data_IF_803859032868
#
_entry.id   IF_803859032868
#
_cell.length_a   1.000
_cell.length_b   1.000
_cell.length_c   1.000
_cell.angle_alpha   90.00
_cell.angle_beta   90.00
_cell.angle_gamma   90.00
#
_symmetry.space_group_name_H-M   'P 1'
#
loop_
_entity.id
_entity.type
_entity.pdbx_description
1 polymer ?
#
# COMPACT_ATOMS: atom_id res chain seq x y z
N UNK A 1 -111.49 -40.70 1.68
CA UNK A 1 -111.20 -39.18 0.48
C UNK A 1 -110.78 -38.00 1.08
N UNK A 2 -109.48 -37.67 0.27
CA UNK A 2 -108.23 -36.94 0.78
C UNK A 2 -109.03 -35.54 1.59
N UNK A 3 -107.99 -34.77 2.15
CA UNK A 3 -107.23 -33.57 2.28
C UNK A 3 -106.45 -33.12 2.90
N UNK A 4 -105.04 -32.47 2.56
CA UNK A 4 -104.12 -31.86 3.34
C UNK A 4 -103.35 -31.78 4.55
N UNK A 5 -102.00 -31.08 4.13
CA UNK A 5 -100.77 -31.15 5.16
C UNK A 5 -100.16 -30.23 5.06
N UNK A 6 -100.10 -29.79 6.80
CA UNK A 6 -99.47 -28.35 7.11
C UNK A 6 -98.70 -28.39 8.11
N UNK A 7 -97.54 -27.85 7.98
CA UNK A 7 -96.45 -27.55 9.11
C UNK A 7 -96.15 -27.00 10.42
N UNK A 8 -95.67 -27.70 11.79
CA UNK A 8 -95.51 -26.31 12.51
C UNK A 8 -94.65 -25.50 12.70
N UNK A 9 -94.61 -24.30 13.49
CA UNK A 9 -93.37 -23.47 13.37
C UNK A 9 -92.54 -23.57 14.94
N UNK A 10 -90.92 -23.35 14.97
CA UNK A 10 -90.82 -23.12 16.28
C UNK A 10 -90.61 -22.22 17.23
N UNK A 11 -90.42 -22.17 18.38
CA UNK A 11 -90.29 -20.86 19.48
C UNK A 11 -88.68 -20.85 19.93
N UNK A 12 -88.32 -19.21 20.10
CA UNK A 12 -87.19 -19.05 20.31
C UNK A 12 -86.84 -18.78 22.08
N UNK A 13 -86.12 -18.98 22.77
CA UNK A 13 -85.70 -19.02 23.97
C UNK A 13 -84.02 -19.42 24.10
N UNK A 14 -83.11 -18.33 23.87
CA UNK A 14 -81.40 -18.09 24.79
C UNK A 14 -80.72 -17.38 23.89
N UNK A 15 -80.84 -16.33 24.55
CA UNK A 15 -79.42 -15.08 24.36
C UNK A 15 -78.77 -14.32 25.42
N UNK A 16 -79.07 -14.42 26.64
CA UNK A 16 -79.33 -13.00 27.58
C UNK A 16 -77.80 -13.41 28.67
N UNK A 17 -77.45 -14.70 28.99
CA UNK A 17 -76.32 -14.78 30.05
C UNK A 17 -75.13 -15.04 29.27
N UNK A 18 -75.03 -15.41 28.17
CA UNK A 18 -73.71 -15.56 27.64
C UNK A 18 -72.68 -13.94 27.07
N UNK A 19 -73.53 -13.28 27.20
CA UNK A 19 -72.27 -12.05 26.74
C UNK A 19 -71.84 -11.37 27.71
N UNK A 20 -72.41 -11.26 28.60
CA UNK A 20 -71.34 -10.41 30.25
C UNK A 20 -70.15 -11.40 30.80
N UNK A 21 -70.25 -12.43 30.56
CA UNK A 21 -68.84 -13.54 31.00
C UNK A 21 -67.98 -13.16 30.07
N UNK A 22 -68.37 -13.26 28.83
CA UNK A 22 -67.09 -13.38 27.26
C UNK A 22 -66.91 -11.70 27.46
N UNK A 23 -67.53 -10.55 27.43
CA UNK A 23 -66.82 -9.46 27.81
C UNK A 23 -66.19 -9.24 28.36
N UNK A 24 -65.79 -9.83 29.85
CA UNK A 24 -65.09 -9.27 30.94
C UNK A 24 -63.74 -10.07 30.49
N UNK A 25 -63.94 -11.35 29.57
CA UNK A 25 -62.95 -12.24 29.55
C UNK A 25 -62.26 -12.13 28.06
N UNK A 26 -62.91 -11.19 27.26
CA UNK A 26 -62.04 -10.43 26.41
C UNK A 26 -61.35 -9.12 26.70
N UNK A 27 -62.22 -8.12 27.47
CA UNK A 27 -61.23 -6.95 28.57
C UNK A 27 -60.23 -7.78 29.14
N UNK A 28 -59.78 -8.73 29.92
CA UNK A 28 -58.45 -9.28 30.31
C UNK A 28 -57.64 -9.80 29.62
N UNK A 29 -58.10 -10.61 28.30
CA UNK A 29 -57.18 -11.29 27.08
C UNK A 29 -56.57 -9.83 26.63
N UNK A 30 -57.18 -9.16 26.39
CA UNK A 30 -57.07 -7.49 25.71
C UNK A 30 -56.06 -6.96 26.45
N UNK A 31 -56.61 -6.62 27.51
CA UNK A 31 -55.16 -6.40 28.64
C UNK A 31 -53.73 -6.90 28.35
N UNK A 32 -53.95 -8.10 28.96
CA UNK A 32 -52.73 -9.24 28.95
C UNK A 32 -52.19 -9.35 27.16
N UNK A 33 -52.63 -9.05 26.45
CA UNK A 33 -51.94 -8.78 25.28
C UNK A 33 -51.16 -7.35 25.10
N UNK A 34 -52.08 -6.34 25.43
CA UNK A 34 -51.13 -4.92 25.83
C UNK A 34 -49.85 -5.20 26.71
N UNK A 35 -50.35 -5.66 28.02
CA UNK A 35 -49.23 -5.57 28.68
C UNK A 35 -47.82 -6.16 28.09
N UNK A 36 -47.67 -7.26 27.86
CA UNK A 36 -46.83 -8.40 27.06
C UNK A 36 -46.81 -7.44 25.91
N UNK A 37 -47.09 -7.09 24.97
CA UNK A 37 -46.92 -6.55 23.63
C UNK A 37 -45.65 -5.04 24.14
N UNK A 38 -46.05 -4.42 25.08
CA UNK A 38 -45.25 -3.50 25.65
C UNK A 38 -44.18 -3.46 26.11
N UNK A 39 -43.92 -4.57 26.97
CA UNK A 39 -42.71 -5.63 27.65
C UNK A 39 -42.23 -5.89 26.58
N UNK A 40 -42.66 -6.88 25.20
CA UNK A 40 -41.75 -7.31 24.31
C UNK A 40 -41.47 -6.46 23.38
N UNK A 41 -42.30 -5.22 22.98
CA UNK A 41 -41.80 -3.62 22.20
C UNK A 41 -40.60 -3.17 23.36
N UNK A 42 -40.75 -3.01 24.90
CA UNK A 42 -39.75 -2.23 25.70
C UNK A 42 -38.35 -3.28 25.31
N UNK A 43 -38.41 -4.74 25.42
CA UNK A 43 -36.97 -5.48 25.61
C UNK A 43 -36.58 -5.78 24.18
N UNK A 44 -37.02 -5.38 23.20
CA UNK A 44 -36.60 -5.15 22.26
C UNK A 44 -35.96 -3.88 21.70
N UNK A 45 -36.66 -2.98 22.22
CA UNK A 45 -36.08 -1.24 21.86
C UNK A 45 -34.87 -1.47 22.93
N UNK A 46 -34.72 -2.14 23.64
CA UNK A 46 -33.82 -1.90 24.60
C UNK A 46 -32.50 -2.54 24.19
N UNK A 47 -33.01 -4.04 23.78
CA UNK A 47 -32.22 -5.03 22.42
C UNK A 47 -31.40 -3.74 21.74
N UNK A 48 -31.86 -3.49 21.01
CA UNK A 48 -32.24 -2.31 19.99
C UNK A 48 -31.20 -0.99 19.88
N UNK A 49 -31.26 -0.50 21.39
CA UNK A 49 -30.70 0.46 22.05
C UNK A 49 -29.24 -0.17 22.65
N UNK A 50 -29.25 -1.11 23.37
CA UNK A 50 -28.12 -1.90 23.48
C UNK A 50 -26.88 -2.17 22.92
N UNK A 51 -27.73 -2.63 21.49
CA UNK A 51 -26.77 -2.99 20.47
C UNK A 51 -26.24 -1.48 19.76
N UNK A 52 -27.37 -0.43 19.54
CA UNK A 52 -26.45 0.64 19.02
C UNK A 52 -25.69 1.28 20.21
N UNK A 53 -25.21 1.12 21.39
CA UNK A 53 -24.76 1.36 22.38
C UNK A 53 -23.26 0.80 22.41
N UNK A 54 -23.64 -0.40 22.05
CA UNK A 54 -22.37 -1.31 22.27
C UNK A 54 -21.29 -1.29 20.61
N UNK A 55 -22.65 -0.89 19.43
CA UNK A 55 -21.83 -0.35 18.46
C UNK A 55 -21.26 0.93 18.11
N UNK A 56 -21.60 1.85 18.85
CA UNK A 56 -21.02 3.61 19.28
C UNK A 56 -19.66 2.96 19.86
N UNK A 57 -19.85 2.57 21.06
CA UNK A 57 -18.76 2.16 21.78
C UNK A 57 -17.65 1.49 20.88
N UNK A 58 -17.75 0.67 20.10
CA UNK A 58 -16.67 -0.19 19.06
C UNK A 58 -16.24 0.69 18.49
N UNK A 59 -17.25 1.26 17.71
CA UNK A 59 -16.62 2.47 16.72
C UNK A 59 -15.51 3.01 17.12
N UNK A 60 -15.46 3.83 18.25
CA UNK A 60 -14.76 4.56 19.19
C UNK A 60 -13.36 4.27 19.57
N UNK A 61 -13.55 2.71 19.69
CA UNK A 61 -12.30 2.18 19.90
C UNK A 61 -11.56 2.09 19.00
N UNK A 62 -11.96 1.35 17.20
CA UNK A 62 -11.62 1.07 16.39
C UNK A 62 -11.05 2.62 15.79
N UNK A 63 -11.69 3.87 15.87
CA UNK A 63 -10.99 4.71 15.24
C UNK A 63 -9.91 5.18 15.93
N UNK A 64 -9.77 5.58 17.35
CA UNK A 64 -8.52 5.18 18.29
C UNK A 64 -7.79 4.51 17.99
N UNK A 65 -8.07 3.30 17.68
CA UNK A 65 -6.76 2.11 17.10
C UNK A 65 -5.89 2.67 16.17
N UNK A 66 -6.99 3.28 15.08
CA UNK A 66 -6.98 3.32 13.72
C UNK A 66 -5.71 4.69 13.26
N UNK A 67 -6.13 5.76 14.41
CA UNK A 67 -5.81 7.07 14.80
C UNK A 67 -4.37 6.64 14.81
N UNK A 68 -4.13 6.14 15.84
CA UNK A 68 -2.70 5.34 16.21
C UNK A 68 -1.97 4.39 15.78
N UNK A 69 -2.17 3.85 14.80
CA UNK A 69 -1.66 3.09 13.99
C UNK A 69 -0.97 3.46 12.94
N UNK A 70 -1.83 4.52 12.37
CA UNK A 70 -1.69 5.16 10.99
C UNK A 70 -0.32 6.03 11.38
N UNK A 71 -0.52 7.12 12.51
CA UNK A 71 0.23 7.90 12.90
C UNK A 71 1.67 7.26 13.40
N UNK A 72 1.67 6.24 14.02
CA UNK A 72 2.71 5.02 14.38
C UNK A 72 3.68 4.86 13.01
N UNK A 73 3.01 4.13 12.15
CA UNK A 73 3.05 3.70 10.96
C UNK A 73 3.81 4.61 10.02
N UNK A 74 2.99 6.27 9.69
CA UNK A 74 4.10 7.46 8.71
C UNK A 74 5.06 7.55 9.47
N UNK A 75 4.63 8.01 11.02
CA UNK A 75 5.97 8.53 11.49
C UNK A 75 7.09 7.01 11.59
N UNK A 76 7.50 6.07 11.21
CA UNK A 76 8.20 4.79 11.22
C UNK A 76 8.81 4.86 9.59
N UNK A 77 7.80 5.55 8.65
CA UNK A 77 8.54 5.52 7.35
C UNK A 77 9.39 7.21 7.67
N UNK A 78 8.31 8.29 7.92
CA UNK A 78 9.01 10.04 8.40
C UNK A 78 10.78 9.29 8.51
N UNK A 79 11.17 8.43 9.76
CA UNK A 79 12.15 8.02 10.34
C UNK A 79 13.20 7.49 9.37
N UNK A 80 12.63 6.59 8.87
CA UNK A 80 13.30 5.91 8.23
C UNK A 80 13.62 6.55 6.52
N UNK A 81 12.55 7.43 5.97
CA UNK A 81 13.04 8.43 4.88
C UNK A 81 14.04 9.30 5.17
N UNK A 82 14.22 9.35 6.51
CA UNK A 82 15.33 10.74 6.96
C UNK A 82 16.57 9.73 7.26
N UNK A 83 16.83 8.74 7.66
CA UNK A 83 17.75 8.00 7.60
C UNK A 83 18.14 7.41 6.26
N UNK A 84 17.67 7.01 4.93
CA UNK A 84 18.26 6.78 4.40
C UNK A 84 18.43 7.90 3.14
N UNK A 85 17.72 9.23 3.40
CA UNK A 85 18.29 9.93 2.98
C UNK A 85 19.36 10.66 3.69
N UNK A 86 20.09 10.26 5.04
CA UNK A 86 21.29 11.07 5.48
C UNK A 86 22.11 9.72 5.04
N UNK A 87 21.80 8.79 4.94
CA UNK A 87 22.81 8.09 4.29
C UNK A 87 22.89 8.46 3.25
N UNK A 88 22.28 8.62 1.72
CA UNK A 88 22.24 9.23 0.66
C UNK A 88 23.50 10.60 0.66
N UNK A 89 23.24 11.57 1.59
CA UNK A 89 23.83 12.41 1.93
C UNK A 89 25.35 12.82 2.32
N UNK A 90 25.46 11.13 3.11
CA UNK A 90 26.62 10.74 3.94
C UNK A 90 27.48 10.43 2.95
N UNK A 91 27.18 9.35 1.73
CA UNK A 91 27.45 9.04 0.45
C UNK A 91 28.53 10.21 -0.12
N UNK A 92 27.69 11.39 -0.61
CA UNK A 92 28.19 12.32 -1.51
C UNK A 92 29.10 12.93 -0.54
N UNK A 93 29.25 13.61 0.71
CA UNK A 93 30.31 13.93 1.44
C UNK A 93 31.75 13.42 1.65
N UNK A 94 30.97 12.05 2.13
CA UNK A 94 32.82 11.18 2.16
C UNK A 94 33.33 10.87 1.11
N UNK A 95 32.48 10.89 0.01
CA UNK A 95 33.94 11.15 -1.64
C UNK A 95 33.87 12.21 -2.12
N UNK A 96 33.53 13.62 -0.97
CA UNK A 96 33.60 14.75 -2.21
C UNK A 96 35.41 15.16 -2.04
N UNK A 97 36.40 14.92 -1.63
CA UNK A 97 37.58 14.67 -1.52
C UNK A 97 37.82 13.95 -2.49
N UNK A 98 37.48 13.06 -3.13
CA UNK A 98 37.24 12.19 -4.61
C UNK A 98 36.76 12.72 -5.86
N UNK A 99 36.16 13.35 -5.18
CA UNK A 99 34.48 13.97 -6.53
C UNK A 99 36.05 14.71 -7.37
N UNK A 100 37.04 15.50 -6.76
CA UNK A 100 37.37 16.07 -7.79
C UNK A 100 38.46 15.85 -8.69
N UNK A 101 38.57 14.12 -7.93
CA UNK A 101 39.81 13.38 -8.94
C UNK A 101 39.58 11.71 -9.76
N UNK A 102 37.86 11.54 -9.23
CA UNK A 102 37.42 10.11 -9.70
C UNK A 102 36.39 9.98 -10.02
N UNK A 103 35.17 11.30 -10.38
CA UNK A 103 33.95 11.36 -11.00
C UNK A 103 33.62 10.06 -12.16
N UNK A 104 33.58 8.53 -11.46
CA UNK A 104 32.84 7.76 -12.10
C UNK A 104 31.32 8.46 -11.74
N UNK A 105 30.64 8.53 -12.96
CA UNK A 105 29.12 9.24 -12.80
C UNK A 105 28.27 8.12 -12.14
N UNK A 106 28.76 7.00 -12.28
CA UNK A 106 27.65 5.99 -11.44
C UNK A 106 27.54 5.64 -10.26
N UNK A 107 28.28 6.07 -9.27
CA UNK A 107 28.24 6.09 -7.46
C UNK A 107 27.45 7.56 -7.34
N UNK A 108 27.46 8.62 -8.10
CA UNK A 108 27.03 10.05 -7.92
C UNK A 108 25.47 9.49 -8.07
N UNK A 109 25.34 8.79 -9.09
CA UNK A 109 24.07 8.43 -9.47
C UNK A 109 23.06 7.88 -8.32
N UNK A 110 23.80 6.60 -7.89
CA UNK A 110 22.88 6.11 -7.07
C UNK A 110 22.49 6.40 -5.71
N UNK A 111 23.36 8.01 -5.50
CA UNK A 111 23.73 8.39 -3.80
C UNK A 111 22.55 9.26 -4.41
N UNK A 112 22.63 10.52 -5.47
CA UNK A 112 21.06 10.69 -5.51
C UNK A 112 19.80 10.35 -5.88
N UNK A 113 20.05 9.07 -6.17
CA UNK A 113 18.66 8.15 -6.19
C UNK A 113 18.06 8.36 -4.71
N UNK A 114 19.25 7.28 -3.85
CA UNK A 114 18.69 7.33 -2.56
C UNK A 114 18.28 8.28 -1.63
N UNK A 115 19.04 9.92 -2.22
CA UNK A 115 18.59 11.30 -1.78
C UNK A 115 17.16 11.73 -2.28
N UNK A 116 16.69 11.42 -3.06
CA UNK A 116 15.55 11.46 -4.25
C UNK A 116 14.35 10.31 -3.30
N UNK A 117 14.82 9.55 -3.61
CA UNK A 117 14.13 8.44 -2.68
C UNK A 117 13.43 8.49 -1.31
N UNK A 118 14.65 8.89 -0.08
CA UNK A 118 14.67 9.11 0.96
C UNK A 118 13.62 10.28 1.08
N UNK A 119 14.07 11.08 0.74
CA UNK A 119 13.19 12.57 0.95
C UNK A 119 11.48 11.91 0.29
N UNK A 120 11.34 11.86 -0.58
CA UNK A 120 10.28 11.44 -1.20
C UNK A 120 9.18 10.66 0.28
N UNK A 121 9.77 9.38 0.35
CA UNK A 121 9.47 8.84 1.49
C UNK A 121 9.44 9.80 2.72
N UNK A 122 9.88 10.41 3.40
CA UNK A 122 10.19 11.36 4.54
C UNK A 122 8.87 12.11 4.45
N UNK A 123 8.82 12.77 2.74
CA UNK A 123 7.91 14.26 2.57
C UNK A 123 6.54 13.24 2.64
N UNK A 124 6.21 12.04 2.38
CA UNK A 124 5.18 11.50 2.58
C UNK A 124 4.59 11.05 3.13
N UNK A 125 5.71 10.54 4.38
CA UNK A 125 5.84 10.13 6.09
C UNK A 125 4.97 11.38 6.63
N UNK A 126 5.49 12.33 6.49
CA UNK A 126 5.23 13.84 7.26
C UNK A 126 3.65 14.55 6.97
N UNK A 127 3.21 14.36 5.79
CA UNK A 127 1.68 14.79 5.02
C UNK A 127 0.76 13.75 5.83
N UNK A 128 1.64 12.09 5.51
CA UNK A 128 0.22 11.24 6.57
C UNK A 128 0.30 11.82 8.01
N UNK A 129 1.29 11.91 8.60
CA UNK A 129 1.31 12.26 10.08
C UNK A 129 0.41 13.10 10.27
N UNK A 130 0.55 14.76 9.13
CA UNK A 130 -0.41 15.96 9.09
C UNK A 130 -1.73 15.69 8.98
N UNK A 131 -2.02 14.32 7.97
CA UNK A 131 -3.19 14.17 7.60
C UNK A 131 -4.14 13.88 8.82
N UNK A 132 -3.31 12.28 9.63
CA UNK A 132 -3.67 11.77 10.93
C UNK A 132 -4.03 13.26 12.12
N UNK A 133 -3.35 13.80 12.15
CA UNK A 133 -3.24 14.85 13.26
C UNK A 133 -4.79 15.87 13.09
N UNK A 134 -4.48 16.19 11.69
CA UNK A 134 -5.86 17.29 11.38
C UNK A 134 -7.29 16.70 11.63
N UNK A 135 -7.23 15.76 11.26
CA UNK A 135 -8.49 14.86 11.13
C UNK A 135 -9.40 15.07 9.74
N UNK A 136 -9.03 16.33 9.02
CA UNK A 136 -9.91 16.70 8.24
C UNK A 136 -9.90 15.96 6.67
N UNK A 137 -11.30 15.23 6.11
CA UNK A 137 -11.42 14.69 5.14
C UNK A 137 -10.08 15.10 4.11
N UNK A 138 -10.49 16.29 3.43
CA UNK A 138 -9.56 16.92 2.28
C UNK A 138 -8.09 16.20 2.68
N UNK A 139 -7.71 16.30 3.77
CA UNK A 139 -6.01 16.35 3.78
C UNK A 139 -5.70 14.97 3.40
N UNK A 140 -6.85 13.87 4.70
CA UNK A 140 -6.62 12.30 4.00
C UNK A 140 -6.86 11.75 2.93
N UNK A 141 -7.73 12.58 2.30
CA UNK A 141 -8.10 12.58 0.73
C UNK A 141 -6.81 12.49 -0.06
N UNK A 142 -6.35 13.61 0.14
CA UNK A 142 -5.40 14.01 -0.67
C UNK A 142 -4.15 13.24 0.12
N UNK A 143 -4.44 12.84 1.06
CA UNK A 143 -2.45 11.25 1.20
C UNK A 143 -3.41 10.54 0.91
N UNK A 144 -4.13 9.83 0.69
CA UNK A 144 -4.89 8.68 -0.28
C UNK A 144 -4.59 9.06 -1.47
N UNK A 145 -4.69 9.90 -2.08
CA UNK A 145 -4.63 10.26 -3.69
C UNK A 145 -3.03 10.57 -3.92
N UNK A 146 -2.27 10.89 -2.82
CA UNK A 146 -0.97 10.82 -3.07
C UNK A 146 -0.50 9.60 -3.03
N UNK A 147 -0.71 8.24 -2.29
CA UNK A 147 -0.31 6.97 -2.04
C UNK A 147 -0.95 6.26 -3.39
N UNK A 148 -2.16 6.52 -3.65
CA UNK A 148 -2.37 5.82 -5.40
C UNK A 148 -1.83 5.99 -6.33
N UNK A 149 -1.11 7.26 -6.58
CA UNK A 149 -0.11 7.91 -7.81
C UNK A 149 1.57 7.54 -7.56
N UNK A 150 1.58 7.05 -6.34
CA UNK A 150 3.17 6.70 -6.17
C UNK A 150 3.00 5.37 -6.68
N UNK A 151 1.83 4.51 -5.97
CA UNK A 151 1.70 2.63 -6.14
C UNK A 151 1.51 2.81 -8.06
N UNK A 152 1.39 4.15 -8.34
CA UNK A 152 0.97 4.02 -10.36
C UNK A 152 2.57 4.13 -10.44
N UNK A 153 2.84 5.15 -9.97
CA UNK A 153 4.19 5.00 -10.80
C UNK A 153 5.32 3.96 -10.22
N UNK A 154 5.32 3.63 -9.35
CA UNK A 154 5.85 2.13 -8.67
C UNK A 154 5.75 1.27 -9.54
N UNK A 155 4.15 0.85 -9.90
CA UNK A 155 4.19 -0.45 -10.87
C UNK A 155 4.68 0.09 -12.07
N UNK A 156 4.54 1.46 -12.92
CA UNK A 156 4.86 1.78 -14.25
C UNK A 156 6.37 1.47 -13.74
N UNK A 157 6.88 1.85 -13.13
CA UNK A 157 8.59 1.70 -12.84
C UNK A 157 9.01 0.19 -12.69
N UNK A 158 8.68 -0.79 -12.15
CA UNK A 158 8.51 -2.50 -12.22
C UNK A 158 8.48 -2.83 -13.46
N UNK A 159 7.27 -2.48 -13.78
CA UNK A 159 6.85 -2.94 -15.85
C UNK A 159 7.80 -2.47 -16.61
N UNK A 160 8.24 -1.30 -16.98
CA UNK A 160 9.59 -0.83 -17.41
C UNK A 160 10.63 -1.54 -17.18
N UNK A 161 11.26 -1.47 -15.39
CA UNK A 161 12.15 -2.51 -15.22
C UNK A 161 12.27 -3.34 -15.64
N UNK A 162 11.47 -4.44 -15.81
CA UNK A 162 10.93 -5.79 -16.75
C UNK A 162 11.54 -5.64 -18.17
N UNK A 163 10.57 -5.03 -18.36
CA UNK A 163 10.92 -4.36 -20.12
C UNK A 163 11.85 -4.14 -20.62
N UNK A 164 12.71 -3.25 -19.52
CA UNK A 164 14.21 -3.15 -20.25
C UNK A 164 15.29 -4.58 -19.46
N UNK A 165 14.69 -4.57 -18.32
CA UNK A 165 15.97 -5.83 -18.54
C UNK A 165 15.89 -6.79 -19.44
N UNK A 166 14.39 -7.17 -19.93
CA UNK A 166 14.89 -8.22 -21.27
C UNK A 166 15.49 -7.82 -22.38
N UNK A 167 15.63 -6.27 -22.57
CA UNK A 167 16.24 -5.44 -23.78
C UNK A 167 17.21 -5.68 -23.56
N UNK A 168 18.08 -5.14 -21.96
CA UNK A 168 19.17 -4.58 -21.43
C UNK A 168 20.07 -5.20 -22.19
N UNK A 169 20.04 -6.65 -21.64
CA UNK A 169 20.78 -7.83 -22.15
C UNK A 169 21.69 -7.28 -23.28
N UNK A 170 21.29 -7.49 -24.44
CA UNK A 170 21.98 -7.19 -25.64
C UNK A 170 22.40 -6.09 -26.05
N UNK A 171 21.43 -4.84 -25.72
CA UNK A 171 21.74 -3.66 -25.85
C UNK A 171 23.22 -3.25 -25.07
N UNK A 172 22.95 -3.46 -24.16
CA UNK A 172 24.10 -3.07 -22.85
C UNK A 172 25.24 -3.63 -23.50
N UNK A 173 25.14 -5.17 -23.92
CA UNK A 173 26.63 -5.90 -24.46
C UNK A 173 26.85 -5.41 -25.54
N UNK A 174 26.08 -4.50 -26.23
CA UNK A 174 26.88 -4.22 -27.58
C UNK A 174 27.49 -2.70 -27.35
N UNK A 175 26.77 -1.70 -26.20
CA UNK A 175 27.13 -0.72 -25.76
C UNK A 175 28.14 -0.47 -24.75
N UNK A 176 28.20 -1.80 -24.00
CA UNK A 176 29.34 -1.90 -23.13
C UNK A 176 30.59 -2.43 -24.02
N UNK A 177 30.63 -3.04 -24.79
CA UNK A 177 31.58 -3.51 -25.48
C UNK A 177 32.41 -2.24 -26.55
N UNK A 178 31.37 -1.36 -27.11
CA UNK A 178 31.48 -0.54 -28.00
C UNK A 178 32.21 0.70 -27.19
N UNK A 179 31.83 0.97 -26.07
CA UNK A 179 32.31 1.74 -24.96
C UNK A 179 33.52 1.79 -24.25
N UNK A 180 33.48 0.54 -23.42
CA UNK A 180 35.07 -0.03 -23.33
C UNK A 180 36.08 -0.31 -24.52
N UNK A 181 35.67 -0.59 -25.81
CA UNK A 181 36.86 -0.99 -26.42
C UNK A 181 37.35 0.35 -27.12
N UNK A 182 36.29 1.41 -27.54
CA UNK A 182 36.42 3.05 -28.20
C UNK A 182 36.83 3.69 -26.78
N UNK A 183 36.57 4.23 -25.73
CA UNK A 183 36.32 5.48 -24.91
C UNK A 183 37.44 4.66 -23.88
N UNK A 184 37.90 3.51 -23.77
CA UNK A 184 38.94 3.26 -23.11
C UNK A 184 40.63 4.33 -22.85
N UNK A 185 40.97 4.29 -21.69
CA UNK A 185 42.36 5.76 -21.78
C UNK A 185 41.82 6.85 -22.56
N UNK A 186 41.23 6.97 -23.38
CA UNK A 186 40.61 8.39 -24.23
C UNK A 186 41.34 9.42 -23.20
N UNK A 187 41.87 10.54 -23.85
CA UNK A 187 42.10 11.75 -23.58
C UNK A 187 40.66 12.47 -23.02
N UNK A 188 40.55 13.21 -22.15
CA UNK A 188 39.36 13.47 -21.78
C UNK A 188 37.90 12.78 -21.37
N UNK A 189 38.40 11.44 -20.94
CA UNK A 189 37.26 10.19 -20.69
C UNK A 189 37.37 9.48 -19.72
N UNK A 190 38.48 10.02 -18.61
CA UNK A 190 38.74 8.95 -17.32
C UNK A 190 37.85 8.45 -16.79
N UNK A 191 36.99 9.07 -16.49
CA UNK A 191 35.80 8.45 -15.99
C UNK A 191 35.06 7.52 -16.03
N UNK A 192 35.45 6.74 -18.00
CA UNK A 192 34.77 5.96 -18.10
C UNK A 192 36.47 4.74 -17.87
N UNK A 193 37.21 4.88 -17.91
CA UNK A 193 38.66 4.04 -18.10
C UNK A 193 38.51 3.90 -16.27
N UNK A 194 37.95 4.41 -15.56
CA UNK A 194 37.85 4.06 -13.98
C UNK A 194 36.96 3.49 -13.47
N UNK A 195 35.67 3.86 -14.68
CA UNK A 195 34.66 2.75 -13.94
C UNK A 195 34.95 1.23 -14.76
N UNK A 196 35.43 1.20 -16.32
CA UNK A 196 35.94 0.08 -16.66
C UNK A 196 36.36 -1.29 -15.97
N UNK A 197 37.88 0.20 -14.98
CA UNK A 197 38.86 -0.93 -14.19
C UNK A 197 37.81 -0.92 -12.94
N UNK A 198 37.41 -0.30 -11.94
CA UNK A 198 36.15 -0.26 -11.17
C UNK A 198 35.03 -1.66 -11.80
N UNK A 199 34.93 -1.96 -12.68
CA UNK A 199 33.47 -2.67 -12.95
C UNK A 199 34.92 -4.49 -12.95
N UNK A 200 35.91 -4.70 -13.41
CA UNK A 200 36.89 -5.28 -13.95
C UNK A 200 37.48 -6.05 -12.45
N UNK A 201 37.34 -4.76 -11.95
CA UNK A 201 38.12 -5.61 -10.15
C UNK A 201 37.33 -6.12 -9.58
N UNK A 202 35.84 -5.57 -9.15
CA UNK A 202 35.02 -5.67 -8.46
C UNK A 202 34.53 -7.36 -8.81
N UNK A 203 34.08 -7.60 -10.15
CA UNK A 203 33.43 -8.47 -10.98
C UNK A 203 34.53 -9.58 -11.21
N UNK A 204 35.78 -9.31 -10.95
CA UNK A 204 36.84 -10.20 -11.50
C UNK A 204 36.78 -10.41 -12.69
N UNK A 205 36.54 -9.75 -13.67
CA UNK A 205 36.38 -9.95 -15.39
C UNK A 205 37.26 -9.20 -16.07
N UNK A 206 37.42 -9.68 -17.27
CA UNK A 206 38.44 -8.54 -18.03
C UNK A 206 37.90 -8.60 -19.59
N UNK A 207 38.00 -7.35 -20.17
CA UNK A 207 36.79 -7.23 -21.55
C UNK A 207 35.38 -7.47 -21.39
N UNK A 208 34.53 -6.71 -22.43
CA UNK A 208 33.05 -7.28 -22.50
C UNK A 208 32.79 -8.67 -22.30
N UNK A 209 33.08 -9.48 -23.38
CA UNK A 209 32.76 -10.48 -23.35
C UNK A 209 34.18 -12.04 -23.02
N UNK A 210 35.45 -10.93 -23.88
CA UNK A 210 36.55 -11.73 -22.85
C UNK A 210 38.22 -10.97 -22.95
N UNK A 211 39.18 -11.39 -22.67
CA UNK A 211 39.91 -10.31 -22.22
C UNK A 211 40.98 -10.07 -23.61
N UNK A 212 40.29 -11.06 -24.93
CA UNK A 212 40.65 -10.81 -26.21
C UNK A 212 40.19 -9.28 -26.77
N UNK A 213 39.13 -8.93 -26.17
CA UNK A 213 38.16 -7.55 -26.87
C UNK A 213 39.16 -6.67 -26.83
N UNK A 214 40.44 -6.38 -26.26
CA UNK A 214 41.40 -5.33 -26.14
C UNK A 214 42.37 -5.69 -26.71
N UNK A 215 42.63 -6.91 -28.01
CA UNK A 215 43.33 -7.15 -28.67
C UNK A 215 43.80 -5.86 -29.74
N UNK A 216 42.56 -5.09 -29.67
CA UNK A 216 43.09 -3.89 -31.20
C UNK A 216 42.04 -2.85 -30.40
N UNK A 217 42.72 -2.99 -28.87
CA UNK A 217 42.98 -1.25 -28.29
C UNK A 217 44.65 -1.12 -28.19
N UNK A 218 45.06 0.63 -27.81
CA UNK A 218 45.88 1.21 -27.96
C UNK A 218 46.57 0.71 -26.63
N UNK A 219 45.39 1.32 -25.71
CA UNK A 219 45.98 1.05 -24.17
C UNK A 219 44.83 -0.55 -23.64
N UNK A 220 45.49 -1.10 -22.56
CA UNK A 220 44.93 -2.23 -22.09
C UNK A 220 45.10 -2.35 -20.67
N UNK A 221 44.02 -2.93 -20.18
CA UNK A 221 44.01 -2.83 -18.25
C UNK A 221 45.28 -4.07 -18.13
N UNK A 222 46.23 -3.88 -16.95
CA UNK A 222 47.21 -4.57 -16.76
C UNK A 222 47.23 -6.05 -16.32
N UNK A 223 45.55 -6.23 -15.85
CA UNK A 223 45.24 -7.60 -15.70
C UNK A 223 44.69 -8.38 -16.35
N UNK A 224 45.12 -8.25 -17.72
CA UNK A 224 44.29 -9.06 -18.75
C UNK A 224 44.55 -10.68 -18.77
N UNK A 225 45.89 -11.32 -18.37
CA UNK A 225 46.02 -12.78 -17.93
C UNK A 225 45.48 -13.01 -16.57
N UNK A 226 45.45 -12.09 -15.87
CA UNK A 226 44.76 -13.07 -14.34
C UNK A 226 43.49 -13.25 -14.10
N UNK A 227 42.86 -13.45 -14.77
CA UNK A 227 40.88 -13.33 -15.07
C UNK A 227 40.37 -13.70 -16.00
N UNK A 228 40.01 -14.75 -15.73
CA UNK A 228 39.27 -15.89 -16.70
C UNK A 228 37.49 -15.24 -16.89
N UNK A 229 37.11 -14.70 -18.68
CA UNK A 229 35.57 -14.40 -18.29
C UNK A 229 35.28 -12.97 -18.77
N UNK A 230 34.19 -12.22 -19.46
CA UNK A 230 33.83 -11.62 -19.63
C UNK A 230 33.20 -10.78 -18.85
N UNK A 231 33.52 -9.30 -18.39
CA UNK A 231 32.29 -8.47 -17.59
C UNK A 231 30.73 -8.35 -17.76
N UNK A 232 29.92 -8.72 -19.25
CA UNK A 232 29.26 -8.81 -19.60
C UNK A 232 28.41 -10.02 -18.52
N UNK A 233 29.03 -11.17 -18.86
CA UNK A 233 28.26 -12.48 -18.56
C UNK A 233 28.42 -12.68 -16.76
N UNK A 234 29.19 -11.57 -15.72
CA UNK A 234 29.29 -11.63 -14.53
C UNK A 234 28.28 -10.29 -14.44
N UNK A 235 28.09 -9.68 -14.78
CA UNK A 235 27.31 -8.89 -14.29
C UNK A 235 26.24 -9.09 -14.71
N UNK A 236 25.33 -9.83 -16.05
CA UNK A 236 24.05 -10.30 -16.37
C UNK A 236 24.22 -11.52 -15.11
N UNK A 237 25.01 -11.99 -14.53
CA UNK A 237 24.54 -13.05 -13.40
C UNK A 237 24.30 -12.71 -12.06
N UNK A 238 24.77 -11.57 -11.64
CA UNK A 238 25.10 -10.66 -10.87
C UNK A 238 23.31 -9.31 -11.05
N UNK A 239 23.32 -9.57 -11.61
CA UNK A 239 21.91 -8.47 -11.76
C UNK A 239 20.72 -9.91 -11.98
N UNK A 240 20.88 -10.70 -12.53
CA UNK A 240 20.22 -11.81 -11.78
C UNK A 240 19.66 -12.46 -10.80
N UNK A 241 20.73 -12.34 -9.96
CA UNK A 241 20.78 -13.03 -8.51
C UNK A 241 20.30 -12.19 -7.72
N UNK A 242 20.47 -10.67 -8.18
CA UNK A 242 19.67 -9.42 -6.86
C UNK A 242 18.44 -9.50 -7.51
N UNK A 243 18.19 -9.66 -8.65
CA UNK A 243 17.01 -9.28 -9.36
C UNK A 243 15.74 -9.87 -8.61
N UNK A 244 16.18 -11.24 -7.66
CA UNK A 244 14.93 -11.55 -6.98
C UNK A 244 15.04 -10.90 -5.67
N UNK A 245 16.40 -10.30 -4.96
CA UNK A 245 15.94 -9.78 -3.77
C UNK A 245 15.63 -8.25 -3.89
N UNK A 246 15.44 -7.26 -5.36
CA UNK A 246 15.12 -6.18 -5.44
C UNK A 246 13.58 -6.47 -5.69
N UNK A 247 13.04 -7.44 -6.44
CA UNK A 247 11.53 -7.81 -7.16
C UNK A 247 11.12 -8.39 -5.55
N UNK A 248 11.53 -9.14 -4.58
CA UNK A 248 10.70 -8.90 -2.98
C UNK A 248 10.74 -7.62 -2.13
N UNK A 249 12.02 -6.84 -2.39
CA UNK A 249 11.97 -5.60 -1.71
C UNK A 249 10.44 -4.78 -2.32
N UNK A 250 10.89 -5.03 -3.51
CA UNK A 250 9.62 -4.22 -4.59
C UNK A 250 7.76 -4.36 -3.62
N UNK A 251 7.75 -5.49 -4.12
CA UNK A 251 6.84 -6.25 -3.57
C UNK A 251 6.44 -6.25 -2.15
N UNK A 252 7.11 -6.25 -1.48
CA UNK A 252 6.96 -5.57 0.22
C UNK A 252 6.73 -4.35 0.48
N UNK A 253 7.39 -3.20 -0.63
CA UNK A 253 7.00 -2.06 0.01
C UNK A 253 5.60 -1.70 -1.13
N UNK A 254 5.12 -2.68 -1.95
CA UNK A 254 3.71 -2.25 -2.52
C UNK A 254 2.54 -2.99 -1.97
N UNK A 255 3.20 -4.36 -0.86
CA UNK A 255 2.11 -4.41 0.01
C UNK A 255 2.04 -3.65 1.20
N UNK A 256 2.45 -2.87 2.00
CA UNK A 256 2.76 -1.80 3.13
C UNK A 256 2.35 -0.72 2.26
N UNK A 257 2.68 -0.53 1.62
CA UNK A 257 1.82 0.79 0.50
C UNK A 257 0.23 0.35 0.56
N UNK A 258 -0.15 -0.60 -0.22
CA UNK A 258 -1.68 -0.89 -0.14
C UNK A 258 -2.58 -1.13 1.00
N UNK A 259 -1.71 -1.34 2.42
CA UNK A 259 -2.09 -1.77 3.60
C UNK A 259 -2.17 -0.08 4.18
N UNK A 260 -1.17 0.44 4.18
CA UNK A 260 -1.27 2.23 4.18
C UNK A 260 -2.44 2.77 3.50
N UNK A 261 -3.18 2.40 2.59
CA UNK A 261 -3.72 2.71 1.79
C UNK A 261 -5.49 2.91 2.18
N UNK A 262 -5.11 1.20 2.55
CA UNK A 262 -6.96 0.51 3.02
C UNK A 262 -6.98 0.96 4.60
N UNK A 263 -5.55 1.04 5.26
CA UNK A 263 -5.99 1.72 6.58
C UNK A 263 -6.65 3.36 6.60
N UNK A 264 -6.26 3.94 5.68
CA UNK A 264 -6.27 5.38 5.33
C UNK A 264 -7.98 5.62 4.76
N UNK A 265 -8.45 4.70 3.84
CA UNK A 265 -9.53 4.29 3.14
C UNK A 265 -10.67 4.22 4.70
N UNK A 266 -10.08 3.60 5.08
CA UNK A 266 -10.98 2.75 6.70
C UNK A 266 -10.95 4.30 7.59
N UNK A 267 -10.09 4.63 7.80
CA UNK A 267 -10.29 6.09 8.61
C UNK A 267 -11.21 6.96 8.05
N UNK A 268 -10.85 7.12 6.56
CA UNK A 268 -11.84 8.42 5.79
C UNK A 268 -12.94 7.65 6.48
N UNK A 269 -13.61 6.49 6.22
CA UNK A 269 -14.62 6.23 6.04
C UNK A 269 -15.58 5.68 7.17
N UNK A 270 -14.73 5.71 8.30
CA UNK A 270 -15.33 6.26 10.26
C UNK A 270 -15.69 7.53 10.05
N UNK A 271 -14.43 8.61 9.69
CA UNK A 271 -14.55 10.02 10.08
C UNK A 271 -16.19 10.42 8.67
N UNK A 272 -16.39 9.75 7.95
CA UNK A 272 -17.79 9.92 6.78
C UNK A 272 -18.57 9.49 7.67
N UNK A 273 -18.85 8.38 8.37
CA UNK A 273 -20.11 7.75 9.55
C UNK A 273 -20.32 8.68 10.06
N UNK A 274 -19.07 9.69 11.20
CA UNK A 274 -19.13 9.94 12.11
C UNK A 274 -20.44 11.33 11.75
N UNK A 275 -19.61 11.87 10.89
CA UNK A 275 -20.59 13.14 10.19
C UNK A 275 -22.12 13.40 9.64
N UNK A 276 -22.40 11.55 9.51
CA UNK A 276 -23.70 11.49 8.85
C UNK A 276 -24.33 11.28 10.08
N UNK A 277 -24.06 10.89 11.01
CA UNK A 277 -24.68 10.50 12.43
C UNK A 277 -24.81 11.78 13.20
N UNK A 278 -24.06 13.43 12.96
CA UNK A 278 -24.01 13.95 13.49
C UNK A 278 -24.89 14.98 12.74
N UNK A 279 -25.17 14.87 11.23
CA UNK A 279 -26.06 15.50 10.15
C UNK A 279 -27.46 14.98 10.46
N UNK A 280 -28.01 13.11 10.84
CA UNK A 280 -28.95 12.64 11.02
C UNK A 280 -29.75 13.74 12.54
N UNK A 281 -29.17 13.51 13.45
CA UNK A 281 -29.48 14.03 14.36
C UNK A 281 -30.28 15.61 14.69
N UNK A 282 -30.05 16.43 13.75
CA UNK A 282 -30.25 17.90 13.29
C UNK A 282 -31.50 18.00 12.78
#
# INVERSE_FOLDING_TARGET
MEDDNASPQETPRSNKLESGDRIKHNEIADRWTSTNTQRCAGRVLLGEEMSRLYKDDQDDWITVCLKYLLFVFNFLFWLGGAAVMAVGIWTLIDKSDYLSLLASSTFAVSAYILILAGGLVMVTGFLGCCAVIREQRSCLSAYFSCLLLIFLIELVAGVLAYVYYQRLSDELKQHLNQTMTANYAQPGKDSITKAVDRLQQDFKCCGSNSSLDWLHSRDHPSNIYKVEGGCITKLEQFLADHLLIIGAVGIGVACLQLAGAVLTSCFIYLLYKEEEEVFSDV
#
